data_IF_027130363533
#
_entry.id   IF_027130363533
#
_cell.length_a   1.000
_cell.length_b   1.000
_cell.length_c   1.000
_cell.angle_alpha   90.00
_cell.angle_beta   90.00
_cell.angle_gamma   90.00
#
_symmetry.space_group_name_H-M   'P 1'
#
loop_
_entity.id
_entity.type
_entity.pdbx_description
1 polymer ?
2 non-polymer ?
3 non-polymer ?
#
# COMPACT_ATOMS: atom_id res chain seq x y z
N UNK A 25 23.77 -0.10 12.97
CA UNK A 25 23.98 1.34 12.96
C UNK A 25 22.89 2.08 13.74
N UNK A 26 22.29 1.38 14.71
CA UNK A 26 21.35 2.05 15.61
C UNK A 26 21.30 1.32 16.95
N UNK A 27 21.20 2.05 18.06
CA UNK A 27 21.31 3.52 18.11
C UNK A 27 21.13 4.06 19.53
N UNK A 28 21.58 5.30 19.73
CA UNK A 28 21.25 6.10 20.91
C UNK A 28 22.06 7.39 20.80
N UNK A 29 21.65 8.42 21.52
CA UNK A 29 22.36 9.70 21.46
C UNK A 29 21.97 10.61 22.61
N UNK A 30 22.53 11.83 22.59
CA UNK A 30 22.26 12.83 23.60
C UNK A 30 20.86 13.41 23.44
N UNK A 31 20.55 13.86 22.22
CA UNK A 31 19.26 14.48 21.94
C UNK A 31 18.14 13.45 22.05
N UNK A 32 17.01 13.90 22.60
CA UNK A 32 15.84 13.05 22.74
C UNK A 32 14.72 13.60 21.86
N UNK A 33 13.82 12.71 21.44
CA UNK A 33 12.72 13.11 20.56
C UNK A 33 11.93 14.27 21.15
N UNK A 34 11.64 14.18 22.45
CA UNK A 34 10.90 15.22 23.14
C UNK A 34 11.52 16.58 22.89
N UNK A 35 12.83 16.66 23.08
CA UNK A 35 13.55 17.93 23.04
C UNK A 35 13.28 18.71 21.76
N UNK A 36 13.09 18.00 20.66
CA UNK A 36 12.92 18.64 19.36
C UNK A 36 11.50 18.62 18.81
N UNK A 37 10.56 18.07 19.57
CA UNK A 37 9.20 17.89 19.06
C UNK A 37 8.11 17.95 20.14
N UNK A 38 6.92 18.38 19.72
CA UNK A 38 5.74 18.35 20.57
C UNK A 38 4.76 17.28 20.09
N UNK A 39 4.39 16.38 20.98
CA UNK A 39 3.47 15.30 20.65
C UNK A 39 2.02 15.80 20.60
N UNK A 40 1.18 15.07 19.88
CA UNK A 40 -0.22 15.45 19.70
C UNK A 40 -1.12 14.22 19.54
N UNK A 41 -2.35 14.45 19.07
CA UNK A 41 -3.37 13.40 19.00
C UNK A 41 -2.93 12.14 18.29
N UNK A 42 -3.49 11.00 18.70
CA UNK A 42 -3.21 9.74 18.04
C UNK A 42 -3.93 9.69 16.70
N UNK A 43 -3.17 9.53 15.62
CA UNK A 43 -3.72 9.63 14.28
C UNK A 43 -4.05 8.29 13.63
N UNK A 44 -3.78 7.18 14.30
CA UNK A 44 -4.16 5.90 13.75
C UNK A 44 -3.46 4.66 14.30
N UNK A 45 -3.95 3.52 13.85
CA UNK A 45 -3.46 2.20 14.25
C UNK A 45 -3.38 2.04 15.78
N UNK A 46 -2.42 1.26 16.30
CA UNK A 46 -1.61 0.35 15.51
C UNK A 46 -1.27 -0.91 16.28
N UNK A 47 -0.70 -1.88 15.57
CA UNK A 47 -0.47 -3.21 16.13
C UNK A 47 0.70 -3.23 17.13
N UNK A 48 1.91 -3.03 16.61
CA UNK A 48 3.11 -3.05 17.43
C UNK A 48 3.51 -1.64 17.86
N UNK A 49 2.66 -0.65 17.56
CA UNK A 49 3.06 0.74 17.67
C UNK A 49 1.94 1.75 17.41
N UNK A 50 2.17 3.00 17.79
CA UNK A 50 1.16 4.05 17.67
C UNK A 50 1.66 5.29 16.94
N UNK A 51 1.00 5.61 15.83
CA UNK A 51 1.29 6.84 15.10
C UNK A 51 0.51 8.00 15.71
N UNK A 52 1.13 9.19 15.69
CA UNK A 52 0.53 10.37 16.30
C UNK A 52 1.00 11.62 15.58
N UNK A 53 0.14 12.62 15.50
CA UNK A 53 0.52 13.90 14.92
C UNK A 53 1.52 14.55 15.86
N UNK A 54 2.46 15.31 15.30
CA UNK A 54 3.38 16.07 16.12
C UNK A 54 3.84 17.32 15.38
N UNK A 55 4.64 18.13 16.05
CA UNK A 55 5.16 19.36 15.47
C UNK A 55 6.63 19.45 15.76
N UNK A 56 7.38 20.06 14.85
CA UNK A 56 8.80 20.30 15.07
C UNK A 56 8.89 21.66 15.73
N UNK A 57 9.24 21.71 17.02
CA UNK A 57 9.06 22.92 17.79
C UNK A 57 9.86 24.10 17.22
N UNK A 58 11.00 23.81 16.62
CA UNK A 58 11.79 24.84 15.95
C UNK A 58 10.91 25.59 14.95
N UNK A 59 10.47 24.89 13.91
CA UNK A 59 9.76 25.50 12.79
C UNK A 59 8.23 25.42 12.90
N UNK A 60 7.74 24.84 13.99
CA UNK A 60 6.31 24.61 14.19
C UNK A 60 5.67 23.83 13.04
N UNK A 61 6.47 23.03 12.34
CA UNK A 61 5.97 22.27 11.19
C UNK A 61 5.28 20.98 11.59
N UNK A 62 4.41 20.49 10.72
CA UNK A 62 3.61 19.30 11.02
C UNK A 62 4.21 18.02 10.44
N UNK A 63 4.50 17.08 11.33
CA UNK A 63 4.96 15.75 10.90
C UNK A 63 4.12 14.68 11.57
N UNK A 64 4.38 13.42 11.20
CA UNK A 64 3.72 12.29 11.84
C UNK A 64 4.83 11.43 12.42
N UNK A 65 4.56 10.80 13.56
CA UNK A 65 5.57 9.96 14.20
C UNK A 65 5.03 8.61 14.66
N UNK A 66 5.58 7.55 14.07
CA UNK A 66 5.25 6.19 14.45
C UNK A 66 6.13 5.75 15.60
N UNK A 67 5.52 5.43 16.74
CA UNK A 67 6.26 5.01 17.90
C UNK A 67 6.18 3.49 18.05
N UNK A 68 7.28 2.82 17.75
CA UNK A 68 7.33 1.37 17.80
C UNK A 68 7.88 0.92 19.14
N UNK A 69 7.32 -0.16 19.68
CA UNK A 69 7.86 -0.71 20.90
C UNK A 69 8.89 -1.76 20.53
N UNK A 70 10.14 -1.49 20.88
CA UNK A 70 11.25 -2.37 20.54
C UNK A 70 11.03 -3.76 21.13
N UNK A 71 10.47 -3.78 22.34
CA UNK A 71 10.18 -5.04 23.01
C UNK A 71 9.27 -5.92 22.16
N UNK A 72 8.51 -5.29 21.29
CA UNK A 72 7.56 -6.03 20.47
C UNK A 72 8.00 -6.18 19.02
N UNK A 73 8.04 -5.09 18.26
CA UNK A 73 8.54 -5.17 16.88
C UNK A 73 10.02 -4.86 16.84
N UNK A 74 10.63 -5.07 15.67
CA UNK A 74 11.97 -4.56 15.41
C UNK A 74 11.96 -3.65 14.19
N UNK A 75 12.13 -2.34 14.43
CA UNK A 75 12.09 -1.33 13.37
C UNK A 75 13.16 -1.49 12.29
N UNK A 76 14.20 -2.25 12.57
CA UNK A 76 15.38 -2.29 11.70
C UNK A 76 14.98 -2.38 10.23
N UNK A 77 14.34 -3.48 9.85
CA UNK A 77 13.99 -3.73 8.45
C UNK A 77 13.22 -2.55 7.84
N UNK A 78 12.23 -2.04 8.56
CA UNK A 78 11.42 -0.95 8.05
C UNK A 78 12.23 0.32 7.86
N UNK A 79 12.89 0.76 8.93
CA UNK A 79 13.61 2.02 8.92
C UNK A 79 14.62 2.06 7.77
N UNK A 80 15.41 1.00 7.63
CA UNK A 80 16.38 0.91 6.55
C UNK A 80 15.72 1.22 5.22
N UNK A 81 14.69 0.45 4.91
CA UNK A 81 13.95 0.60 3.67
C UNK A 81 13.62 2.06 3.45
N UNK A 82 13.16 2.70 4.51
CA UNK A 82 12.70 4.08 4.43
C UNK A 82 13.83 5.05 4.15
N UNK A 83 15.01 4.77 4.70
CA UNK A 83 16.17 5.63 4.51
C UNK A 83 16.56 5.67 3.04
N UNK A 84 16.64 4.49 2.43
CA UNK A 84 17.12 4.36 1.05
C UNK A 84 16.05 4.75 0.05
N UNK A 85 14.85 4.24 0.27
CA UNK A 85 13.79 4.34 -0.71
C UNK A 85 12.81 5.49 -0.44
N UNK A 86 13.00 6.21 0.65
CA UNK A 86 12.12 7.31 0.99
C UNK A 86 12.24 8.43 -0.03
N UNK A 87 13.40 8.49 -0.67
CA UNK A 87 13.66 9.49 -1.69
C UNK A 87 12.57 9.48 -2.75
N UNK A 88 12.02 8.30 -3.00
CA UNK A 88 10.94 8.16 -3.97
C UNK A 88 9.82 9.09 -3.57
N UNK A 89 9.37 9.91 -4.53
CA UNK A 89 8.38 10.96 -4.25
C UNK A 89 7.06 10.40 -3.77
N UNK A 90 6.67 9.30 -4.40
CA UNK A 90 5.40 8.65 -4.10
C UNK A 90 5.51 7.66 -2.96
N UNK A 91 6.68 7.59 -2.32
CA UNK A 91 6.86 6.79 -1.13
C UNK A 91 6.95 7.69 0.09
N UNK A 92 6.29 7.31 1.17
CA UNK A 92 6.30 8.13 2.38
C UNK A 92 7.75 8.44 2.73
N UNK A 93 8.04 9.73 2.91
CA UNK A 93 9.40 10.20 3.12
C UNK A 93 9.74 10.26 4.60
N UNK A 94 10.95 9.80 4.94
CA UNK A 94 11.39 9.75 6.34
C UNK A 94 12.16 11.01 6.71
N UNK A 95 11.57 11.83 7.56
CA UNK A 95 12.13 13.13 7.91
C UNK A 95 12.97 13.16 9.18
N UNK A 96 12.94 12.09 9.99
CA UNK A 96 13.70 12.08 11.25
C UNK A 96 13.50 10.77 12.03
N UNK A 97 14.22 10.61 13.14
CA UNK A 97 14.03 9.44 14.01
C UNK A 97 14.95 9.45 15.26
N UNK A 98 14.54 8.70 16.29
CA UNK A 98 15.27 8.57 17.55
C UNK A 98 15.12 7.18 18.12
N UNK A 99 15.95 6.85 19.11
CA UNK A 99 15.72 5.71 19.96
C UNK A 99 16.03 6.13 21.40
N UNK A 100 15.03 6.12 22.28
CA UNK A 100 15.23 6.57 23.65
C UNK A 100 15.60 5.40 24.55
N UNK A 101 15.75 4.23 23.92
CA UNK A 101 16.15 3.02 24.60
C UNK A 101 14.94 2.13 24.85
N UNK A 102 13.77 2.74 24.91
CA UNK A 102 12.55 1.99 25.17
C UNK A 102 11.82 1.75 23.85
N UNK A 103 11.42 2.84 23.19
CA UNK A 103 10.75 2.77 21.90
C UNK A 103 11.66 3.32 20.81
N UNK A 104 11.12 3.39 19.61
CA UNK A 104 11.80 3.99 18.47
C UNK A 104 10.83 4.93 17.76
N UNK A 105 11.19 6.20 17.71
CA UNK A 105 10.30 7.22 17.21
C UNK A 105 10.68 7.61 15.80
N UNK A 106 9.87 7.18 14.84
CA UNK A 106 10.14 7.42 13.44
C UNK A 106 9.26 8.56 12.93
N UNK A 107 9.89 9.67 12.58
CA UNK A 107 9.18 10.81 12.06
C UNK A 107 9.19 10.76 10.54
N UNK A 108 8.02 10.56 9.96
CA UNK A 108 7.86 10.65 8.51
C UNK A 108 6.85 11.77 8.22
N UNK A 109 6.59 12.00 6.93
CA UNK A 109 5.76 13.13 6.52
C UNK A 109 4.29 12.90 6.80
N UNK A 110 3.65 13.86 7.47
CA UNK A 110 2.23 13.77 7.79
C UNK A 110 1.37 13.96 6.54
N UNK A 111 0.32 13.14 6.42
CA UNK A 111 -0.50 13.12 5.21
C UNK A 111 -1.82 13.87 5.42
N UNK A 112 -1.94 15.02 4.77
CA UNK A 112 -3.13 15.87 4.89
C UNK A 112 -4.29 15.45 4.00
N UNK A 113 -3.99 15.05 2.77
CA UNK A 113 -5.02 14.73 1.79
C UNK A 113 -5.87 13.52 2.16
N UNK A 114 -5.59 12.92 3.31
CA UNK A 114 -6.42 11.83 3.82
C UNK A 114 -6.19 10.55 3.04
N UNK A 115 -6.95 9.51 3.34
CA UNK A 115 -6.79 8.23 2.67
C UNK A 115 -7.14 8.34 1.19
N UNK A 116 -6.40 7.62 0.35
CA UNK A 116 -6.60 7.72 -1.09
C UNK A 116 -7.92 7.10 -1.52
N UNK A 117 -8.12 5.83 -1.17
CA UNK A 117 -9.31 5.14 -1.61
C UNK A 117 -10.54 5.88 -1.11
N UNK A 118 -10.51 6.21 0.19
CA UNK A 118 -11.62 6.92 0.81
C UNK A 118 -11.92 8.20 0.05
N UNK A 119 -10.90 9.03 -0.15
CA UNK A 119 -11.06 10.22 -0.94
C UNK A 119 -11.73 9.85 -2.25
N UNK A 120 -11.01 9.17 -3.14
CA UNK A 120 -11.47 8.88 -4.49
C UNK A 120 -12.90 8.34 -4.57
N UNK A 121 -13.32 7.57 -3.57
CA UNK A 121 -14.62 6.89 -3.64
C UNK A 121 -15.77 7.88 -3.44
N UNK A 122 -15.46 8.98 -2.78
CA UNK A 122 -16.44 10.05 -2.59
C UNK A 122 -16.47 10.99 -3.79
N UNK A 123 -15.69 10.69 -4.83
CA UNK A 123 -15.66 11.54 -6.02
C UNK A 123 -16.70 11.01 -6.97
N UNK A 124 -17.78 11.75 -7.15
CA UNK A 124 -18.87 11.34 -8.02
C UNK A 124 -18.51 11.57 -9.48
N UNK A 125 -17.51 12.42 -9.72
CA UNK A 125 -16.97 12.54 -11.05
C UNK A 125 -15.54 12.02 -11.02
N UNK A 126 -15.36 10.83 -11.58
CA UNK A 126 -14.09 10.16 -11.65
C UNK A 126 -14.16 9.30 -12.90
N UNK A 127 -13.09 9.24 -13.68
CA UNK A 127 -13.15 8.54 -14.94
C UNK A 127 -12.06 7.49 -15.02
N UNK A 128 -12.24 6.52 -15.90
CA UNK A 128 -11.26 5.46 -16.11
C UNK A 128 -9.88 6.04 -16.40
N UNK A 129 -9.83 6.99 -17.32
CA UNK A 129 -8.59 7.66 -17.64
C UNK A 129 -7.95 8.20 -16.36
N UNK A 130 -8.80 8.61 -15.42
CA UNK A 130 -8.38 9.18 -14.14
C UNK A 130 -7.97 8.13 -13.11
N UNK A 131 -8.61 6.97 -13.16
CA UNK A 131 -8.28 5.87 -12.26
C UNK A 131 -7.04 5.14 -12.78
N UNK A 132 -6.77 5.33 -14.06
CA UNK A 132 -5.63 4.70 -14.72
C UNK A 132 -4.37 5.48 -14.37
N UNK A 133 -4.55 6.78 -14.14
CA UNK A 133 -3.44 7.65 -13.77
C UNK A 133 -3.05 7.41 -12.31
N UNK A 134 -4.03 7.13 -11.46
CA UNK A 134 -3.75 6.83 -10.06
C UNK A 134 -3.01 5.51 -9.94
N UNK A 135 -3.57 4.45 -10.51
CA UNK A 135 -2.98 3.13 -10.39
C UNK A 135 -1.63 3.07 -11.07
N UNK A 136 -1.50 3.73 -12.22
CA UNK A 136 -0.22 3.82 -12.89
C UNK A 136 0.81 4.25 -11.86
N UNK A 137 0.62 5.44 -11.34
CA UNK A 137 1.54 6.04 -10.38
C UNK A 137 1.90 5.07 -9.26
N UNK A 138 0.91 4.30 -8.81
CA UNK A 138 1.08 3.39 -7.68
C UNK A 138 1.88 2.15 -8.04
N UNK A 139 1.69 1.65 -9.25
CA UNK A 139 2.35 0.43 -9.68
C UNK A 139 3.78 0.75 -10.10
N UNK A 140 3.96 1.89 -10.75
CA UNK A 140 5.29 2.37 -11.12
C UNK A 140 6.15 2.47 -9.88
N UNK A 141 5.53 2.85 -8.77
CA UNK A 141 6.21 2.91 -7.49
C UNK A 141 6.58 1.51 -7.03
N UNK A 142 5.64 0.58 -7.15
CA UNK A 142 5.86 -0.78 -6.69
C UNK A 142 6.83 -1.56 -7.58
N UNK A 143 6.85 -1.24 -8.87
CA UNK A 143 7.77 -1.90 -9.79
C UNK A 143 9.18 -1.58 -9.35
N UNK A 144 9.41 -0.31 -9.03
CA UNK A 144 10.72 0.11 -8.56
C UNK A 144 11.15 -0.77 -7.39
N UNK A 145 10.31 -0.80 -6.36
CA UNK A 145 10.61 -1.55 -5.15
C UNK A 145 10.89 -3.01 -5.48
N UNK A 146 10.22 -3.53 -6.50
CA UNK A 146 10.33 -4.95 -6.84
C UNK A 146 11.69 -5.31 -7.45
N UNK A 147 12.24 -4.43 -8.29
CA UNK A 147 13.56 -4.63 -8.85
C UNK A 147 14.62 -4.43 -7.77
N UNK A 148 14.21 -3.82 -6.66
CA UNK A 148 15.11 -3.58 -5.54
C UNK A 148 15.00 -4.67 -4.48
N UNK A 149 14.22 -5.69 -4.78
CA UNK A 149 14.09 -6.83 -3.88
C UNK A 149 13.43 -6.46 -2.57
N UNK A 150 12.37 -5.67 -2.64
CA UNK A 150 11.66 -5.25 -1.44
C UNK A 150 10.18 -5.42 -1.63
N UNK A 151 9.53 -6.04 -0.64
CA UNK A 151 8.10 -6.30 -0.69
C UNK A 151 7.43 -5.68 0.52
N UNK A 152 6.28 -5.05 0.31
CA UNK A 152 5.57 -4.36 1.38
C UNK A 152 4.88 -5.36 2.29
N UNK A 153 4.19 -6.31 1.67
CA UNK A 153 3.44 -7.32 2.39
C UNK A 153 2.39 -6.72 3.32
N UNK A 154 2.10 -5.44 3.17
CA UNK A 154 0.78 -4.92 3.50
C UNK A 154 0.45 -3.79 2.54
N UNK A 155 -0.38 -4.04 1.54
CA UNK A 155 -0.78 -2.98 0.62
C UNK A 155 -2.21 -2.44 0.80
N UNK A 156 -2.92 -2.94 1.81
CA UNK A 156 -4.31 -2.55 2.01
C UNK A 156 -4.44 -1.03 1.92
N UNK A 157 -5.46 -0.54 1.17
CA UNK A 157 -5.57 0.87 0.77
C UNK A 157 -5.43 1.88 1.91
N UNK A 158 -5.63 1.45 3.14
CA UNK A 158 -5.47 2.34 4.28
C UNK A 158 -4.01 2.81 4.43
N UNK A 159 -3.08 2.12 3.77
CA UNK A 159 -1.67 2.49 3.80
C UNK A 159 -1.25 3.34 2.60
N UNK A 160 -2.17 3.55 1.68
CA UNK A 160 -1.95 4.47 0.58
C UNK A 160 -2.74 5.74 0.89
N UNK A 161 -2.03 6.84 1.11
CA UNK A 161 -2.67 8.09 1.50
C UNK A 161 -2.34 9.20 0.50
N UNK A 162 -2.90 10.38 0.78
CA UNK A 162 -2.65 11.58 0.00
C UNK A 162 -1.96 12.60 0.90
N UNK A 163 -0.71 12.93 0.59
CA UNK A 163 0.04 13.89 1.38
C UNK A 163 -0.70 15.22 1.48
N UNK A 164 -1.42 15.56 0.41
CA UNK A 164 -2.28 16.73 0.44
C UNK A 164 -3.51 16.55 -0.45
N UNK A 165 -4.37 17.55 -0.45
CA UNK A 165 -5.66 17.46 -1.12
C UNK A 165 -5.56 17.90 -2.58
N UNK A 166 -4.34 18.16 -3.03
CA UNK A 166 -4.09 18.57 -4.40
C UNK A 166 -4.84 17.66 -5.36
N UNK A 167 -4.96 16.39 -4.97
CA UNK A 167 -5.69 15.42 -5.76
C UNK A 167 -4.91 15.00 -6.99
N UNK A 168 -3.64 15.40 -7.03
CA UNK A 168 -2.75 14.95 -8.10
C UNK A 168 -2.02 13.70 -7.64
N UNK A 169 -1.89 12.71 -8.53
CA UNK A 169 -1.16 11.46 -8.27
C UNK A 169 0.24 11.66 -7.67
N UNK A 170 0.81 12.86 -7.80
CA UNK A 170 2.15 13.12 -7.30
C UNK A 170 2.07 13.44 -5.81
N UNK A 171 0.85 13.45 -5.28
CA UNK A 171 0.63 13.59 -3.84
C UNK A 171 0.42 12.22 -3.20
N UNK A 172 0.40 11.17 -4.01
CA UNK A 172 0.19 9.82 -3.50
C UNK A 172 1.44 9.35 -2.76
N UNK A 173 1.22 8.72 -1.61
CA UNK A 173 2.32 8.18 -0.81
C UNK A 173 1.96 6.81 -0.26
N UNK A 174 2.82 5.83 -0.44
CA UNK A 174 2.65 4.52 0.18
C UNK A 174 3.27 4.61 1.56
N UNK A 175 2.66 3.95 2.56
CA UNK A 175 3.00 4.22 3.95
C UNK A 175 3.09 2.96 4.81
N UNK A 176 3.42 3.18 6.09
CA UNK A 176 3.46 2.10 7.07
C UNK A 176 4.18 0.85 6.56
N UNK A 177 5.49 0.94 6.44
CA UNK A 177 6.31 -0.13 5.89
C UNK A 177 6.75 -1.12 6.96
N UNK A 178 6.16 -1.00 8.14
CA UNK A 178 6.49 -1.87 9.25
C UNK A 178 6.51 -3.35 8.92
N UNK A 179 5.62 -3.78 8.03
CA UNK A 179 5.54 -5.18 7.63
C UNK A 179 6.29 -5.52 6.33
N UNK A 180 7.02 -4.58 5.76
CA UNK A 180 7.77 -4.83 4.53
C UNK A 180 9.03 -5.65 4.83
N UNK A 181 9.73 -6.06 3.78
CA UNK A 181 10.97 -6.82 3.94
C UNK A 181 11.90 -6.66 2.74
N UNK A 182 13.21 -6.60 3.01
CA UNK A 182 14.24 -6.68 1.97
C UNK A 182 14.54 -8.10 1.54
N UNK A 183 15.08 -8.25 0.33
CA UNK A 183 15.55 -9.54 -0.14
C UNK A 183 17.01 -9.65 0.25
N UNK A 184 17.32 -10.60 1.11
CA UNK A 184 18.69 -10.78 1.56
C UNK A 184 19.19 -12.19 1.27
N UNK A 185 20.51 -12.33 1.20
CA UNK A 185 21.15 -13.61 1.03
C UNK A 185 21.07 -14.40 2.34
N UNK A 186 21.27 -15.70 2.23
CA UNK A 186 21.52 -16.55 3.37
C UNK A 186 22.68 -15.97 4.17
N UNK A 187 23.55 -15.22 3.49
CA UNK A 187 24.68 -14.55 4.13
C UNK A 187 24.26 -13.26 4.85
N UNK A 188 23.00 -12.88 4.68
CA UNK A 188 22.47 -11.66 5.26
C UNK A 188 22.80 -10.43 4.43
N UNK A 189 22.91 -10.64 3.11
CA UNK A 189 23.42 -9.60 2.22
C UNK A 189 22.31 -8.99 1.40
N UNK A 190 22.43 -7.72 1.09
CA UNK A 190 21.50 -7.10 0.15
C UNK A 190 21.55 -7.86 -1.16
N UNK A 191 20.40 -7.99 -1.81
CA UNK A 191 20.32 -8.64 -3.11
C UNK A 191 19.20 -8.07 -3.95
N UNK A 192 19.26 -8.35 -5.25
CA UNK A 192 18.27 -7.89 -6.20
C UNK A 192 17.73 -9.13 -6.90
N UNK A 193 16.50 -9.07 -7.42
CA UNK A 193 15.97 -10.29 -8.05
C UNK A 193 16.74 -10.60 -9.32
N UNK A 194 17.53 -9.62 -9.77
CA UNK A 194 18.39 -9.80 -10.94
C UNK A 194 19.51 -10.74 -10.62
N UNK A 195 20.39 -10.29 -9.74
CA UNK A 195 21.46 -11.14 -9.27
C UNK A 195 20.85 -12.40 -8.71
N UNK A 196 21.53 -13.52 -8.93
CA UNK A 196 20.99 -14.81 -8.57
C UNK A 196 21.97 -15.55 -7.66
N UNK A 197 23.18 -15.77 -8.17
CA UNK A 197 24.16 -16.68 -7.58
C UNK A 197 24.24 -16.58 -6.05
N UNK A 198 24.65 -15.43 -5.53
CA UNK A 198 24.92 -15.32 -4.10
C UNK A 198 23.77 -15.89 -3.31
N UNK A 199 24.09 -16.73 -2.34
CA UNK A 199 23.11 -17.68 -1.84
C UNK A 199 22.10 -17.13 -0.86
N UNK A 200 20.83 -17.46 -1.14
CA UNK A 200 19.71 -17.24 -0.24
C UNK A 200 18.97 -18.56 -0.12
N UNK A 201 18.43 -18.85 1.05
CA UNK A 201 17.70 -20.10 1.25
C UNK A 201 16.61 -20.21 0.18
N UNK A 202 16.29 -21.44 -0.23
CA UNK A 202 15.37 -21.63 -1.37
C UNK A 202 13.97 -21.12 -1.09
N UNK A 203 13.47 -21.30 0.12
CA UNK A 203 12.13 -20.85 0.48
C UNK A 203 11.98 -19.34 0.32
N UNK A 204 13.08 -18.60 0.40
CA UNK A 204 13.02 -17.15 0.31
C UNK A 204 12.96 -16.70 -1.15
N UNK A 205 13.41 -17.55 -2.05
CA UNK A 205 13.23 -17.34 -3.48
C UNK A 205 11.77 -17.66 -3.80
N UNK A 206 11.10 -18.28 -2.83
CA UNK A 206 9.69 -18.61 -2.90
C UNK A 206 8.85 -17.47 -2.33
N UNK A 207 9.05 -17.17 -1.05
CA UNK A 207 8.23 -16.22 -0.34
C UNK A 207 8.36 -14.80 -0.89
N UNK A 208 9.43 -14.54 -1.62
CA UNK A 208 9.59 -13.24 -2.27
C UNK A 208 8.79 -13.21 -3.58
N UNK A 209 8.76 -14.34 -4.28
CA UNK A 209 8.01 -14.45 -5.51
C UNK A 209 6.52 -14.41 -5.26
N UNK A 210 6.11 -14.80 -4.06
CA UNK A 210 4.73 -14.71 -3.64
C UNK A 210 4.44 -13.30 -3.15
N UNK A 211 5.14 -12.89 -2.10
CA UNK A 211 4.93 -11.57 -1.49
C UNK A 211 4.94 -10.46 -2.54
N UNK A 212 5.60 -10.69 -3.67
CA UNK A 212 5.62 -9.71 -4.75
C UNK A 212 4.28 -9.68 -5.45
N UNK A 213 3.81 -10.85 -5.87
CA UNK A 213 2.54 -10.97 -6.55
C UNK A 213 1.40 -10.70 -5.58
N UNK A 214 1.68 -10.92 -4.29
CA UNK A 214 0.71 -10.71 -3.23
C UNK A 214 0.39 -9.23 -3.16
N UNK A 215 1.39 -8.41 -3.41
CA UNK A 215 1.22 -6.98 -3.52
C UNK A 215 0.37 -6.65 -4.74
N UNK A 216 0.55 -7.42 -5.80
CA UNK A 216 -0.19 -7.21 -7.05
C UNK A 216 -1.65 -7.65 -6.93
N UNK A 217 -1.94 -8.57 -6.02
CA UNK A 217 -3.32 -8.95 -5.77
C UNK A 217 -4.01 -7.81 -5.06
N UNK A 218 -3.30 -7.20 -4.12
CA UNK A 218 -3.85 -6.11 -3.35
C UNK A 218 -4.14 -4.91 -4.25
N UNK A 219 -3.31 -4.69 -5.26
CA UNK A 219 -3.56 -3.62 -6.21
C UNK A 219 -4.78 -3.97 -7.05
N UNK A 220 -5.00 -5.26 -7.25
CA UNK A 220 -6.21 -5.74 -7.92
C UNK A 220 -7.43 -5.33 -7.14
N UNK A 221 -7.34 -5.44 -5.82
CA UNK A 221 -8.43 -5.08 -4.92
C UNK A 221 -8.72 -3.58 -4.92
N UNK A 222 -7.71 -2.79 -5.22
CA UNK A 222 -7.86 -1.34 -5.28
C UNK A 222 -8.55 -0.94 -6.59
N UNK A 223 -8.12 -1.52 -7.69
CA UNK A 223 -8.67 -1.19 -9.00
C UNK A 223 -10.10 -1.70 -9.12
N UNK A 224 -10.38 -2.85 -8.52
CA UNK A 224 -11.71 -3.41 -8.55
C UNK A 224 -12.65 -2.52 -7.76
N UNK A 225 -12.22 -2.15 -6.56
CA UNK A 225 -12.98 -1.28 -5.69
C UNK A 225 -13.11 0.13 -6.27
N UNK A 226 -12.17 0.53 -7.11
CA UNK A 226 -12.14 1.89 -7.63
C UNK A 226 -13.13 2.10 -8.76
N UNK A 227 -13.41 1.03 -9.50
CA UNK A 227 -14.26 1.13 -10.69
C UNK A 227 -15.73 0.90 -10.35
N UNK A 228 -15.98 0.47 -9.13
CA UNK A 228 -17.30 0.00 -8.71
C UNK A 228 -17.78 0.73 -7.47
N UNK A 229 -17.00 0.63 -6.39
CA UNK A 229 -17.42 1.14 -5.10
C UNK A 229 -17.77 0.04 -4.13
N UNK A 230 -17.46 -1.20 -4.51
CA UNK A 230 -17.51 -2.32 -3.58
C UNK A 230 -16.27 -3.19 -3.78
N UNK A 231 -15.86 -3.87 -2.72
CA UNK A 231 -14.70 -4.74 -2.79
C UNK A 231 -15.16 -6.14 -3.23
N UNK A 232 -14.31 -6.84 -3.98
CA UNK A 232 -14.70 -8.09 -4.66
C UNK A 232 -15.01 -9.24 -3.71
N UNK A 233 -14.25 -9.38 -2.64
CA UNK A 233 -14.41 -10.53 -1.75
C UNK A 233 -15.19 -10.28 -0.46
N UNK A 234 -15.67 -9.06 -0.26
CA UNK A 234 -16.54 -8.79 0.87
C UNK A 234 -17.54 -7.68 0.55
N UNK A 235 -18.77 -7.84 1.02
CA UNK A 235 -19.77 -6.78 0.94
C UNK A 235 -19.64 -5.72 2.04
N UNK A 236 -19.43 -6.16 3.27
CA UNK A 236 -19.38 -5.25 4.41
C UNK A 236 -18.60 -5.80 5.57
N UNK A 237 -18.39 -4.97 6.60
CA UNK A 237 -17.61 -5.33 7.80
C UNK A 237 -18.12 -6.56 8.52
N UNK A 238 -19.35 -6.97 8.24
CA UNK A 238 -19.97 -8.06 8.98
C UNK A 238 -19.72 -9.45 8.38
N UNK A 239 -19.19 -9.49 7.16
CA UNK A 239 -19.00 -10.77 6.47
C UNK A 239 -18.19 -11.74 7.32
N UNK A 240 -18.59 -13.01 7.31
CA UNK A 240 -17.81 -14.05 7.98
C UNK A 240 -16.42 -14.17 7.36
N UNK A 241 -15.40 -14.39 8.20
CA UNK A 241 -14.04 -14.57 7.65
C UNK A 241 -14.00 -15.77 6.71
N UNK A 242 -14.77 -16.81 7.03
CA UNK A 242 -14.78 -18.02 6.21
C UNK A 242 -15.32 -17.73 4.83
N UNK A 243 -16.38 -16.92 4.75
CA UNK A 243 -17.01 -16.66 3.47
C UNK A 243 -16.09 -15.82 2.60
N UNK A 244 -15.38 -14.89 3.21
CA UNK A 244 -14.45 -14.06 2.47
C UNK A 244 -13.33 -14.96 1.94
N UNK A 245 -12.69 -15.68 2.85
CA UNK A 245 -11.65 -16.64 2.49
C UNK A 245 -12.18 -17.65 1.48
N UNK A 246 -13.48 -17.92 1.52
CA UNK A 246 -14.11 -18.89 0.63
C UNK A 246 -14.22 -18.30 -0.77
N UNK A 247 -14.77 -17.10 -0.84
CA UNK A 247 -14.91 -16.38 -2.11
C UNK A 247 -13.57 -16.31 -2.79
N UNK A 248 -12.52 -16.17 -2.00
CA UNK A 248 -11.17 -15.99 -2.52
C UNK A 248 -10.58 -17.30 -3.03
N UNK A 249 -10.80 -18.38 -2.28
CA UNK A 249 -10.31 -19.68 -2.66
C UNK A 249 -10.70 -19.95 -4.11
N UNK A 250 -11.82 -19.38 -4.49
CA UNK A 250 -12.29 -19.47 -5.87
C UNK A 250 -11.64 -18.41 -6.74
N UNK A 251 -11.89 -17.16 -6.40
CA UNK A 251 -11.73 -16.07 -7.36
C UNK A 251 -13.05 -15.99 -8.10
N UNK A 252 -13.01 -15.67 -9.38
CA UNK A 252 -14.23 -15.61 -10.19
C UNK A 252 -15.14 -14.49 -9.69
N UNK A 253 -14.51 -13.47 -9.13
CA UNK A 253 -15.15 -12.19 -8.87
C UNK A 253 -15.83 -11.73 -10.16
N UNK A 254 -17.01 -11.12 -10.05
CA UNK A 254 -17.82 -10.80 -11.23
C UNK A 254 -17.44 -9.48 -11.89
N UNK A 255 -17.03 -9.57 -13.16
CA UNK A 255 -16.67 -8.39 -13.95
C UNK A 255 -17.76 -7.91 -14.92
N UNK A 256 -18.93 -8.55 -14.89
CA UNK A 256 -20.01 -8.13 -15.77
C UNK A 256 -21.26 -7.71 -14.99
N UNK A 257 -22.02 -6.79 -15.57
CA UNK A 257 -23.27 -6.36 -14.98
C UNK A 257 -23.12 -5.39 -13.83
N UNK A 258 -24.22 -4.74 -13.47
CA UNK A 258 -24.21 -3.79 -12.38
C UNK A 258 -23.26 -2.65 -12.68
N UNK A 259 -22.28 -2.47 -11.81
CA UNK A 259 -21.32 -1.39 -11.93
C UNK A 259 -20.18 -1.76 -12.87
N UNK A 260 -20.30 -2.95 -13.47
CA UNK A 260 -19.35 -3.43 -14.46
C UNK A 260 -19.81 -3.25 -15.92
N UNK A 261 -21.00 -2.68 -16.12
CA UNK A 261 -21.53 -2.53 -17.48
C UNK A 261 -20.82 -1.48 -18.29
N UNK A 262 -20.79 -0.26 -17.76
CA UNK A 262 -20.35 0.89 -18.53
C UNK A 262 -18.83 0.93 -18.61
N UNK A 263 -18.15 0.10 -17.84
CA UNK A 263 -16.70 0.13 -17.78
C UNK A 263 -16.10 -0.50 -19.03
N UNK A 264 -14.77 -0.41 -19.14
CA UNK A 264 -14.03 -0.91 -20.28
C UNK A 264 -13.78 -2.40 -20.22
N UNK A 265 -13.56 -3.01 -21.38
CA UNK A 265 -13.13 -4.39 -21.44
C UNK A 265 -11.68 -4.50 -21.00
N UNK A 266 -10.90 -3.50 -21.38
CA UNK A 266 -9.47 -3.47 -21.08
C UNK A 266 -9.21 -3.55 -19.58
N UNK A 267 -9.77 -2.60 -18.84
CA UNK A 267 -9.62 -2.56 -17.39
C UNK A 267 -10.21 -3.80 -16.74
N UNK A 268 -11.28 -4.35 -17.32
CA UNK A 268 -11.88 -5.55 -16.79
C UNK A 268 -10.89 -6.70 -16.92
N UNK A 269 -10.28 -6.80 -18.09
CA UNK A 269 -9.24 -7.78 -18.33
C UNK A 269 -8.05 -7.57 -17.40
N UNK A 270 -7.80 -6.32 -17.04
CA UNK A 270 -6.67 -5.99 -16.19
C UNK A 270 -6.94 -6.48 -14.77
N UNK A 271 -8.08 -6.07 -14.22
CA UNK A 271 -8.44 -6.44 -12.86
C UNK A 271 -8.40 -7.95 -12.68
N UNK A 272 -8.71 -8.68 -13.74
CA UNK A 272 -8.82 -10.13 -13.65
C UNK A 272 -7.47 -10.79 -13.36
N UNK A 273 -6.43 -10.37 -14.06
CA UNK A 273 -5.11 -10.97 -13.92
C UNK A 273 -4.35 -10.44 -12.70
N UNK A 274 -4.62 -9.19 -12.34
CA UNK A 274 -4.05 -8.62 -11.13
C UNK A 274 -4.60 -9.40 -9.95
N UNK A 275 -5.87 -9.77 -10.07
CA UNK A 275 -6.57 -10.51 -9.02
C UNK A 275 -6.52 -12.00 -9.26
N UNK A 276 -5.81 -12.42 -10.31
CA UNK A 276 -5.77 -13.82 -10.67
C UNK A 276 -5.32 -14.63 -9.45
N UNK A 277 -5.81 -15.85 -9.36
CA UNK A 277 -5.63 -16.66 -8.15
C UNK A 277 -4.22 -17.21 -7.97
N UNK A 278 -3.66 -17.79 -9.04
CA UNK A 278 -2.32 -18.32 -8.99
C UNK A 278 -1.31 -17.20 -8.83
N UNK A 279 -0.54 -17.23 -7.73
CA UNK A 279 0.50 -16.20 -7.58
C UNK A 279 1.37 -16.12 -8.83
N UNK A 280 1.39 -17.20 -9.61
CA UNK A 280 2.22 -17.28 -10.80
C UNK A 280 1.58 -16.61 -12.01
N UNK A 281 0.52 -17.20 -12.53
CA UNK A 281 -0.13 -16.67 -13.73
C UNK A 281 -0.57 -15.23 -13.49
N UNK A 282 -0.69 -14.86 -12.22
CA UNK A 282 -1.05 -13.50 -11.84
C UNK A 282 0.01 -12.53 -12.32
N UNK A 283 -0.38 -11.28 -12.51
CA UNK A 283 0.51 -10.30 -13.11
C UNK A 283 1.67 -9.89 -12.19
N UNK A 284 2.71 -9.35 -12.80
CA UNK A 284 3.80 -8.72 -12.07
C UNK A 284 3.69 -7.22 -12.32
N UNK A 285 4.10 -6.44 -11.33
CA UNK A 285 3.99 -4.98 -11.44
C UNK A 285 4.51 -4.51 -12.79
N UNK A 286 5.60 -5.11 -13.24
CA UNK A 286 6.22 -4.69 -14.49
C UNK A 286 5.29 -4.92 -15.69
N UNK A 287 4.58 -6.04 -15.68
CA UNK A 287 3.62 -6.35 -16.75
C UNK A 287 2.37 -5.48 -16.64
N UNK A 288 1.92 -5.21 -15.41
CA UNK A 288 0.78 -4.34 -15.19
C UNK A 288 0.97 -3.06 -15.99
N UNK A 289 2.13 -2.45 -15.82
CA UNK A 289 2.42 -1.15 -16.41
C UNK A 289 2.49 -1.26 -17.92
N UNK A 290 2.70 -2.47 -18.41
CA UNK A 290 2.71 -2.73 -19.84
C UNK A 290 1.32 -3.04 -20.42
N UNK A 291 0.36 -3.32 -19.54
CA UNK A 291 -1.03 -3.53 -19.94
C UNK A 291 -1.57 -2.28 -20.63
N UNK A 292 -2.36 -2.45 -21.70
CA UNK A 292 -2.77 -1.31 -22.53
C UNK A 292 -3.71 -0.33 -21.84
N UNK A 293 -4.33 -0.73 -20.74
CA UNK A 293 -5.18 0.16 -19.97
C UNK A 293 -4.33 1.22 -19.29
N UNK A 294 -3.13 0.83 -18.87
CA UNK A 294 -2.19 1.76 -18.25
C UNK A 294 -1.44 2.62 -19.28
N UNK A 295 -1.01 2.01 -20.38
CA UNK A 295 -0.27 2.75 -21.40
C UNK A 295 -1.20 3.55 -22.33
N UNK A 296 -2.31 2.93 -22.70
CA UNK A 296 -3.22 3.46 -23.71
C UNK A 296 -4.38 4.27 -23.13
N UNK A 297 -4.26 4.65 -21.87
CA UNK A 297 -5.35 5.33 -21.16
C UNK A 297 -6.03 6.43 -21.99
N UNK A 298 -5.30 7.08 -22.89
CA UNK A 298 -5.86 8.16 -23.71
C UNK A 298 -7.07 7.72 -24.56
N UNK A 299 -7.23 6.41 -24.71
CA UNK A 299 -8.34 5.83 -25.46
C UNK A 299 -9.51 5.50 -24.54
N UNK A 300 -9.43 5.96 -23.29
CA UNK A 300 -10.29 5.47 -22.23
C UNK A 300 -11.31 6.51 -21.80
N UNK A 301 -12.42 6.05 -21.20
CA UNK A 301 -13.54 6.90 -20.78
C UNK A 301 -13.11 8.11 -19.95
N UNK A 302 -13.59 9.28 -20.38
CA UNK A 302 -13.38 10.53 -19.66
C UNK A 302 -14.60 10.87 -18.82
N UNK A 303 -15.54 9.93 -18.74
CA UNK A 303 -16.85 10.17 -18.14
C UNK A 303 -16.98 9.36 -16.86
N UNK A 304 -17.92 9.73 -16.02
CA UNK A 304 -17.93 9.25 -14.64
C UNK A 304 -18.20 7.76 -14.64
N UNK A 305 -18.15 7.19 -13.46
CA UNK A 305 -18.34 5.76 -13.29
C UNK A 305 -19.58 5.55 -12.46
N UNK A 306 -20.61 4.94 -13.04
CA UNK A 306 -21.70 4.51 -12.19
C UNK A 306 -21.01 3.64 -11.15
N UNK A 307 -21.18 4.00 -9.89
CA UNK A 307 -20.50 3.31 -8.80
C UNK A 307 -21.40 3.24 -7.59
N UNK A 308 -21.47 2.08 -6.96
CA UNK A 308 -22.12 2.00 -5.67
C UNK A 308 -21.34 2.90 -4.75
N UNK A 309 -22.05 3.75 -4.00
CA UNK A 309 -21.34 4.59 -3.05
C UNK A 309 -21.72 4.28 -1.62
N UNK A 310 -20.79 3.63 -0.91
CA UNK A 310 -20.88 3.54 0.53
C UNK A 310 -19.48 3.60 1.09
N UNK A 311 -18.80 4.73 0.89
CA UNK A 311 -17.38 4.82 1.23
C UNK A 311 -17.08 4.22 2.59
N UNK A 312 -18.00 4.41 3.54
CA UNK A 312 -17.83 3.82 4.85
C UNK A 312 -17.90 2.30 4.75
N UNK A 313 -18.97 1.81 4.12
CA UNK A 313 -19.14 0.37 3.91
C UNK A 313 -17.88 -0.27 3.31
N UNK A 314 -17.49 0.16 2.12
CA UNK A 314 -16.31 -0.36 1.46
C UNK A 314 -15.11 -0.43 2.40
N UNK A 315 -14.87 0.65 3.14
CA UNK A 315 -13.78 0.67 4.10
C UNK A 315 -13.90 -0.48 5.09
N UNK A 316 -15.05 -0.57 5.75
CA UNK A 316 -15.29 -1.61 6.73
C UNK A 316 -15.23 -3.00 6.12
N UNK A 317 -15.49 -3.09 4.82
CA UNK A 317 -15.45 -4.37 4.13
C UNK A 317 -14.00 -4.79 3.94
N UNK A 318 -13.16 -3.85 3.53
CA UNK A 318 -11.73 -4.09 3.37
C UNK A 318 -11.12 -4.57 4.68
N UNK A 319 -11.48 -3.89 5.76
CA UNK A 319 -10.99 -4.27 7.09
C UNK A 319 -11.36 -5.73 7.38
N UNK A 320 -12.60 -6.10 7.10
CA UNK A 320 -13.05 -7.47 7.29
C UNK A 320 -12.26 -8.41 6.40
N UNK A 321 -11.84 -7.91 5.24
CA UNK A 321 -11.14 -8.72 4.25
C UNK A 321 -9.73 -9.09 4.71
N UNK A 322 -9.00 -8.12 5.25
CA UNK A 322 -7.60 -8.33 5.58
C UNK A 322 -7.41 -9.08 6.89
N UNK A 323 -8.27 -8.79 7.86
CA UNK A 323 -8.24 -9.51 9.12
C UNK A 323 -8.41 -11.00 8.88
N UNK A 324 -9.23 -11.35 7.89
CA UNK A 324 -9.47 -12.75 7.57
C UNK A 324 -8.18 -13.40 7.06
N UNK A 325 -7.46 -12.66 6.23
CA UNK A 325 -6.14 -13.08 5.76
C UNK A 325 -5.16 -13.28 6.91
N UNK A 326 -4.85 -12.20 7.62
CA UNK A 326 -3.74 -12.17 8.55
C UNK A 326 -4.02 -12.79 9.92
N UNK A 327 -5.28 -13.11 10.18
CA UNK A 327 -5.67 -13.65 11.47
C UNK A 327 -6.35 -15.00 11.29
X LIG B 1 -1.52 2.56 10.17
X LIG B 1 -0.72 2.84 10.94
X LIG B 1 0.31 3.23 11.95
X LIG B 1 1.46 2.28 11.87
X LIG B 1 1.59 1.24 12.83
X LIG B 1 2.28 2.41 10.97
X LIG B 1 0.79 4.61 11.68
X LIG B 1 0.00 5.64 10.95
X LIG B 1 -1.36 5.64 10.98
X LIG B 1 -2.13 6.66 10.22
X LIG B 1 -1.48 7.62 9.51
X LIG B 1 0.01 7.63 9.47
X LIG B 1 0.75 8.67 8.71
X LIG B 1 2.03 8.59 8.25
X LIG B 1 2.33 9.78 7.60
X LIG B 1 1.24 10.58 7.66
X LIG B 1 0.24 9.94 8.34
X LIG B 1 0.72 6.69 10.17
X LIG B 1 0.98 1.15 13.50
X LIG B 1 2.30 0.66 12.79
X LIG B 1 1.70 4.59 11.35
X LIG B 1 -1.83 4.95 11.48
X LIG B 1 -3.10 6.66 10.25
X LIG B 1 -1.98 8.29 9.03
X LIG B 1 2.64 7.83 8.36
X LIG B 1 3.12 9.98 7.21
X LIG B 1 -0.65 10.28 8.54
X LIG B 1 1.69 6.70 10.15
X LIG C 1 9.02 10.27 -0.78
#
# INVERSE_FOLDING_TARGET
AHHHHHHVDDDDKMQTVGVHSIVQQLHRNSIQFTDGYEVKEDIGVGSYSVCKRCIHKATNMEFAVKIIDKSKRDPTEEIEILLRYGQHPNIITLKDVYDDGKYVYVVMELMKGGELLDKILRQKFFSEREASAVLFTITKTVEYLHAQGVVHRDLKPSNILYVDESGNPESIRICDFGFAKQLRAENGLLMTPCYTANFVAPEVLERQGYDAACDIWSLGVLLYTMLTGYTPFANGPDDTPEEILARIGSGKFSLSGGYWNSVSDTAKDLVSKMLHVDPHQRLTAALVLRHPWIVHWDQLPQYQLNRQDAPHLVKGAMAATYSALNRNQSPVLEPVGRSTLAQRRGIKKITSTAL
RMM N01 C02 C03 C04 N05 O06 C07 C08 C09 C10 C11 C12 C13 C14 N15 N16 C17 C18 H051 H052 H072 H091 H101 H111 H141 H151 H171 H181
NA NA
#
